data_IF_840999475749
#
_entry.id   IF_840999475749
#
_cell.length_a   1.000
_cell.length_b   1.000
_cell.length_c   1.000
_cell.angle_alpha   90.00
_cell.angle_beta   90.00
_cell.angle_gamma   90.00
#
_symmetry.space_group_name_H-M   'P 1'
#
loop_
_entity.id
_entity.type
_entity.pdbx_description
1 polymer ?
#
# COMPACT_ATOMS: atom_id res chain seq x y z
N UNK A 1 -16.00 -7.52 -3.26
CA UNK A 1 -15.36 -6.77 -2.70
C UNK A 1 -14.87 -5.40 -2.33
N UNK A 2 -14.41 -5.30 -3.85
CA UNK A 2 -13.65 -3.73 -4.32
C UNK A 2 -14.60 -3.33 -5.39
N UNK A 3 -16.36 -3.80 -5.09
CA UNK A 3 -17.10 -2.79 -5.82
C UNK A 3 -17.00 -1.37 -6.28
N UNK A 4 -16.95 -1.06 -4.56
CA UNK A 4 -16.37 0.62 -4.77
C UNK A 4 -15.96 1.06 -5.45
N UNK A 5 -14.62 0.31 -5.36
CA UNK A 5 -13.24 1.15 -5.93
C UNK A 5 -13.63 1.02 -7.73
N UNK A 6 -14.21 -0.02 -7.62
CA UNK A 6 -14.43 -0.49 -9.55
C UNK A 6 -15.28 0.32 -10.10
N UNK A 7 -16.41 0.74 -9.23
CA UNK A 7 -17.55 2.08 -10.12
C UNK A 7 -16.78 2.83 -9.58
N UNK A 8 -15.88 3.46 -9.05
CA UNK A 8 -15.00 4.73 -8.76
C UNK A 8 -14.34 4.79 -10.16
N UNK A 9 -13.37 3.66 -10.53
CA UNK A 9 -12.66 3.80 -11.49
C UNK A 9 -13.38 3.51 -12.81
N UNK A 10 -14.46 3.01 -13.02
CA UNK A 10 -15.36 2.98 -14.15
C UNK A 10 -15.99 4.44 -14.38
N UNK A 11 -16.13 5.66 -13.21
CA UNK A 11 -16.47 6.69 -13.27
C UNK A 11 -15.01 7.91 -13.65
N UNK A 12 -14.09 7.65 -13.57
CA UNK A 12 -12.33 8.15 -13.87
C UNK A 12 -11.64 7.30 -13.78
N UNK A 13 -11.81 6.79 -15.19
CA UNK A 13 -10.69 5.56 -16.09
C UNK A 13 -9.59 6.14 -15.81
N UNK A 14 -8.15 5.14 -15.07
CA UNK A 14 -6.69 5.17 -14.95
C UNK A 14 -6.19 4.15 -15.49
N UNK A 15 -4.84 4.66 -15.87
CA UNK A 15 -3.80 3.97 -16.08
C UNK A 15 -2.80 3.50 -15.02
N UNK A 16 -2.54 2.49 -15.02
CA UNK A 16 -1.66 1.21 -14.48
C UNK A 16 -0.51 1.22 -14.65
N UNK A 17 1.32 1.39 -14.24
CA UNK A 17 2.21 1.20 -14.54
C UNK A 17 2.32 -0.63 -13.97
N UNK A 18 2.68 -1.67 -14.70
CA UNK A 18 3.15 -2.97 -14.60
C UNK A 18 4.95 -2.72 -14.77
N UNK A 19 5.53 -3.06 -13.84
CA UNK A 19 7.21 -2.70 -14.29
C UNK A 19 8.09 -4.38 -14.52
N UNK A 20 7.18 -5.55 -14.72
CA UNK A 20 7.46 -6.87 -15.19
C UNK A 20 6.37 -7.37 -16.00
N UNK A 21 6.50 -6.12 -17.24
CA UNK A 21 5.61 -6.69 -18.65
C UNK A 21 5.60 -7.39 -18.88
N UNK A 22 6.46 -8.90 -18.94
CA UNK A 22 6.34 -10.22 -19.62
C UNK A 22 6.26 -11.14 -18.77
N UNK A 23 6.09 -10.96 -17.13
CA UNK A 23 5.47 -11.93 -15.81
C UNK A 23 3.77 -12.33 -16.44
N UNK A 24 3.68 -13.96 -16.58
CA UNK A 24 2.99 -14.62 -16.80
C UNK A 24 1.32 -14.09 -16.05
N UNK A 25 1.74 -13.33 -14.54
CA UNK A 25 1.14 -12.93 -13.73
C UNK A 25 0.44 -12.00 -13.71
N UNK A 26 1.18 -11.06 -14.81
CA UNK A 26 1.11 -9.44 -14.91
C UNK A 26 -0.07 -9.77 -15.87
N UNK A 27 0.68 -10.36 -16.74
CA UNK A 27 -0.49 -10.95 -18.15
C UNK A 27 -1.65 -11.19 -17.77
N UNK A 28 -1.90 -12.25 -16.70
CA UNK A 28 -3.25 -12.58 -16.50
C UNK A 28 -3.82 -11.88 -15.95
N UNK A 29 -3.30 -11.15 -14.98
CA UNK A 29 -4.54 -9.88 -14.42
C UNK A 29 -4.52 -8.45 -15.33
N UNK A 30 -3.93 -8.59 -16.41
CA UNK A 30 -4.12 -7.33 -17.45
C UNK A 30 -5.08 -7.88 -18.42
N UNK A 31 -5.04 -8.50 -18.55
CA UNK A 31 -6.16 -9.04 -19.51
C UNK A 31 -7.70 -9.08 -18.87
N UNK A 32 -7.64 -9.34 -17.68
CA UNK A 32 -8.72 -9.69 -16.63
C UNK A 32 -9.03 -7.74 -16.64
N UNK A 33 -8.17 -7.44 -16.49
CA UNK A 33 -8.23 -5.31 -16.36
C UNK A 33 -9.29 -4.81 -17.71
N UNK A 34 -8.43 -5.77 -18.87
CA UNK A 34 -8.99 -4.81 -19.84
C UNK A 34 -10.23 -5.28 -20.28
N UNK A 35 -10.96 -6.51 -20.04
CA UNK A 35 -12.28 -7.27 -19.82
C UNK A 35 -12.82 -6.21 -19.03
N UNK A 36 -12.66 -5.92 -18.12
CA UNK A 36 -13.37 -5.22 -17.45
C UNK A 36 -13.94 -3.54 -17.69
N UNK A 37 -12.71 -3.41 -18.69
CA UNK A 37 -12.89 -1.94 -19.06
C UNK A 37 -12.86 -0.30 -18.23
N UNK A 38 -12.44 -0.54 -17.11
CA UNK A 38 -12.16 0.29 -16.23
C UNK A 38 -10.94 1.16 -15.48
N UNK A 39 -9.67 0.45 -16.17
CA UNK A 39 -8.31 0.35 -15.61
C UNK A 39 -7.32 -0.02 -16.69
N UNK A 40 -6.19 0.81 -17.43
CA UNK A 40 -5.99 0.39 -18.39
C UNK A 40 -4.41 0.70 -17.93
N UNK A 41 -3.78 -1.30 -17.97
CA UNK A 41 -2.41 -1.62 -18.04
C UNK A 41 -1.91 -0.76 -19.02
N UNK A 42 -0.21 -0.20 -18.57
CA UNK A 42 1.07 0.24 -19.21
C UNK A 42 1.97 -0.81 -18.46
N UNK A 43 2.26 -1.24 -19.44
CA UNK A 43 3.07 -2.46 -19.23
C UNK A 43 4.72 -1.90 -19.71
N UNK A 44 5.37 -2.15 -18.46
CA UNK A 44 7.17 -2.13 -18.98
C UNK A 44 8.15 -2.87 -19.70
N UNK A 45 8.63 -2.76 -20.72
CA UNK A 45 9.18 -3.69 -21.61
C UNK A 45 9.35 -3.38 -22.90
N UNK A 46 10.14 -4.62 -23.52
CA UNK A 46 10.23 -4.47 -25.07
C UNK A 46 8.81 -5.39 -25.54
N UNK A 47 8.01 -4.57 -26.78
CA UNK A 47 6.68 -4.86 -27.39
C UNK A 47 6.89 -6.26 -27.94
N UNK A 48 7.58 -6.81 -28.46
CA UNK A 48 7.60 -7.91 -29.14
C UNK A 48 8.03 -8.81 -28.11
N UNK A 49 8.65 -8.86 -27.05
CA UNK A 49 8.61 -9.79 -25.90
C UNK A 49 7.66 -9.84 -25.11
N UNK A 50 6.87 -8.75 -24.87
CA UNK A 50 5.61 -8.76 -24.10
C UNK A 50 4.28 -9.54 -24.67
N UNK A 51 4.63 -9.18 -26.34
CA UNK A 51 3.19 -9.47 -27.08
C UNK A 51 3.34 -10.68 -27.12
N UNK A 52 5.00 -11.53 -27.43
CA UNK A 52 4.86 -13.17 -27.62
C UNK A 52 4.79 -13.71 -26.10
N UNK A 53 5.49 -12.97 -25.11
CA UNK A 53 4.95 -13.80 -23.95
C UNK A 53 3.25 -13.69 -23.97
N UNK A 54 2.53 -12.98 -23.50
CA UNK A 54 1.41 -13.21 -23.76
C UNK A 54 0.57 -14.27 -24.85
N UNK A 55 0.95 -14.16 -25.71
CA UNK A 55 0.56 -14.73 -26.76
C UNK A 55 1.00 -16.73 -26.12
N UNK A 56 1.70 -16.61 -25.72
CA UNK A 56 2.56 -18.10 -25.73
C UNK A 56 2.30 -18.58 -23.88
N UNK A 57 1.07 -17.34 -23.22
CA UNK A 57 0.60 -17.64 -21.82
C UNK A 57 -1.11 -17.78 -22.21
N UNK A 58 -1.49 -17.68 -23.54
CA UNK A 58 -2.90 -17.73 -23.97
C UNK A 58 -3.58 -16.34 -23.45
N UNK A 59 -2.51 -15.29 -23.38
CA UNK A 59 -3.84 -14.07 -22.36
C UNK A 59 -3.72 -12.81 -23.48
N UNK A 60 -5.02 -12.13 -23.49
CA UNK A 60 -5.34 -10.65 -24.51
C UNK A 60 -5.09 -9.86 -23.80
N UNK A 61 -4.04 -9.36 -24.22
CA UNK A 61 -3.44 -7.92 -23.54
C UNK A 61 -4.13 -6.55 -24.59
N UNK A 62 -4.92 -6.69 -25.82
CA UNK A 62 -4.66 -5.77 -26.75
C UNK A 62 -5.97 -5.00 -26.08
N UNK A 63 -5.20 -3.40 -26.14
CA UNK A 63 -5.70 -2.38 -25.68
C UNK A 63 -4.96 -2.01 -24.25
N UNK A 64 -3.43 -2.84 -23.51
CA UNK A 64 -2.52 -2.51 -22.84
C UNK A 64 -1.97 -1.08 -23.74
N UNK A 65 -1.09 -0.25 -22.67
CA UNK A 65 -0.41 0.41 -23.72
C UNK A 65 1.26 -0.27 -22.99
N UNK A 66 2.39 -0.60 -23.81
CA UNK A 66 3.22 -1.25 -23.69
C UNK A 66 4.46 0.22 -24.04
N UNK A 67 5.31 -0.09 -22.82
CA UNK A 67 6.15 1.36 -22.99
C UNK A 67 7.85 0.80 -22.86
N UNK A 68 8.58 0.89 -23.62
CA UNK A 68 10.12 0.41 -23.55
C UNK A 68 11.03 1.37 -23.62
N UNK A 69 11.72 1.34 -22.30
CA UNK A 69 12.31 1.94 -21.87
C UNK A 69 13.71 2.56 -23.12
N UNK A 70 14.33 1.31 -23.74
CA UNK A 70 15.16 1.46 -24.38
C UNK A 70 14.81 2.14 -25.91
N UNK A 71 13.23 2.38 -26.40
CA UNK A 71 12.82 3.23 -27.11
C UNK A 71 12.23 4.32 -26.88
N UNK A 72 12.13 4.72 -25.62
CA UNK A 72 10.75 5.55 -25.00
C UNK A 72 11.16 7.35 -25.65
N UNK A 73 10.64 7.69 -26.41
CA UNK A 73 10.63 9.00 -27.37
C UNK A 73 10.97 10.00 -26.45
N UNK A 74 10.03 10.41 -25.33
CA UNK A 74 10.33 11.10 -24.38
C UNK A 74 11.69 10.77 -23.17
N UNK A 75 12.49 10.15 -23.52
CA UNK A 75 13.30 9.56 -22.42
C UNK A 75 14.41 10.95 -22.42
N UNK A 76 15.03 11.60 -22.90
CA UNK A 76 16.10 12.30 -22.81
C UNK A 76 15.28 13.74 -22.18
N UNK A 77 14.20 14.11 -21.93
CA UNK A 77 12.96 14.74 -21.12
C UNK A 77 12.98 13.96 -19.21
N UNK A 78 13.08 13.03 -19.57
CA UNK A 78 12.44 11.97 -18.42
C UNK A 78 14.04 12.16 -17.49
N UNK A 79 15.38 12.11 -17.88
CA UNK A 79 16.06 12.37 -17.73
C UNK A 79 16.51 13.31 -16.89
N UNK A 80 16.17 14.53 -17.65
CA UNK A 80 16.67 16.08 -17.58
C UNK A 80 15.59 16.53 -16.04
N UNK A 81 14.40 15.41 -16.07
CA UNK A 81 13.19 15.74 -14.67
C UNK A 81 14.22 14.84 -14.09
N UNK A 82 14.49 13.80 -13.85
CA UNK A 82 15.42 13.41 -13.03
C UNK A 82 16.70 13.92 -12.48
N UNK A 83 17.57 14.47 -12.97
CA UNK A 83 19.01 14.99 -12.53
C UNK A 83 18.63 16.51 -11.57
N UNK A 84 17.23 16.97 -11.95
CA UNK A 84 17.09 18.26 -11.49
C UNK A 84 15.94 17.58 -10.13
N UNK A 85 15.31 16.47 -9.56
CA UNK A 85 14.76 15.80 -8.68
C UNK A 85 15.87 15.31 -8.05
N UNK A 86 17.12 14.94 -8.12
CA UNK A 86 18.31 14.56 -7.29
C UNK A 86 18.90 15.65 -7.23
N UNK A 87 18.90 16.69 -7.63
CA UNK A 87 19.33 17.80 -7.19
C UNK A 87 21.08 17.64 -6.82
N UNK A 88 21.55 17.43 -7.80
CA UNK A 88 23.46 16.94 -7.72
C UNK A 88 23.78 15.51 -7.29
N UNK A 89 22.61 14.96 -6.40
CA UNK A 89 22.84 13.43 -5.89
C UNK A 89 23.10 12.17 -6.86
N UNK A 90 23.14 12.76 -8.28
CA UNK A 90 23.55 11.80 -9.57
C UNK A 90 23.67 12.57 -10.49
N UNK A 91 24.48 12.38 -10.94
CA UNK A 91 25.12 13.07 -12.77
C UNK A 91 23.70 12.49 -13.77
N UNK A 92 23.98 13.17 -14.77
CA UNK A 92 22.96 12.46 -16.12
C UNK A 92 23.15 10.79 -16.65
N UNK A 93 24.51 10.60 -16.76
CA UNK A 93 25.18 9.10 -17.10
C UNK A 93 24.24 8.20 -16.17
N UNK A 94 24.43 8.51 -14.75
CA UNK A 94 23.77 7.78 -13.69
C UNK A 94 22.14 7.87 -13.75
N UNK A 95 21.74 8.79 -13.79
CA UNK A 95 19.66 9.08 -14.25
C UNK A 95 19.31 8.46 -15.16
N UNK A 96 20.21 8.55 -16.19
CA UNK A 96 19.96 7.76 -17.80
C UNK A 96 19.78 5.99 -17.67
N UNK A 97 21.39 5.84 -16.68
CA UNK A 97 21.48 4.30 -16.57
C UNK A 97 20.15 3.68 -15.34
N UNK A 98 19.77 4.44 -14.20
CA UNK A 98 18.89 4.11 -13.71
C UNK A 98 17.51 3.87 -14.38
N UNK A 99 16.84 4.95 -15.15
CA UNK A 99 16.10 5.29 -16.19
C UNK A 99 16.00 3.88 -17.41
N UNK A 100 17.05 3.22 -17.35
CA UNK A 100 16.78 1.86 -18.11
C UNK A 100 16.17 0.73 -17.33
N UNK A 101 16.28 0.50 -16.09
CA UNK A 101 15.43 0.22 -15.10
C UNK A 101 14.34 -0.04 -15.27
N UNK A 102 13.29 -0.72 -15.04
CA UNK A 102 11.62 -1.16 -15.20
C UNK A 102 10.98 -0.25 -14.01
N UNK A 103 11.88 -0.50 -12.79
CA UNK A 103 10.90 0.25 -11.47
C UNK A 103 10.90 1.66 -11.71
N UNK A 104 12.48 2.13 -12.10
CA UNK A 104 12.59 3.87 -11.78
C UNK A 104 11.97 3.98 -13.39
N UNK A 105 11.67 3.76 -14.16
CA UNK A 105 11.55 4.26 -15.65
C UNK A 105 9.85 4.02 -15.34
N UNK A 106 9.29 3.34 -14.44
CA UNK A 106 7.47 2.85 -14.26
C UNK A 106 7.55 3.87 -13.34
N UNK A 107 8.80 4.10 -12.42
CA UNK A 107 8.04 5.27 -11.55
C UNK A 107 7.58 7.10 -11.94
N UNK A 108 8.98 6.71 -13.22
CA UNK A 108 8.95 8.21 -13.84
C UNK A 108 7.41 8.28 -14.75
N UNK A 109 7.63 7.34 -15.20
CA UNK A 109 5.91 7.53 -16.05
C UNK A 109 4.59 8.04 -15.15
N UNK A 110 4.49 7.66 -13.79
CA UNK A 110 3.89 8.71 -13.25
C UNK A 110 4.08 9.45 -12.98
N UNK A 111 5.36 9.85 -12.70
CA UNK A 111 5.84 11.39 -12.47
C UNK A 111 5.44 11.85 -13.11
N UNK A 112 5.62 11.66 -14.54
CA UNK A 112 5.33 12.79 -15.73
C UNK A 112 3.94 12.57 -15.86
N UNK A 113 3.27 12.48 -15.72
CA UNK A 113 1.43 12.12 -16.08
C UNK A 113 1.46 11.30 -17.12
N UNK A 114 2.11 10.03 -18.03
CA UNK A 114 1.48 9.21 -18.45
C UNK A 114 0.98 7.80 -17.94
N UNK A 115 1.12 7.60 -16.36
CA UNK A 115 0.08 6.97 -15.75
C UNK A 115 -0.19 7.71 -14.73
N UNK A 116 -1.39 7.29 -14.18
CA UNK A 116 -1.71 7.59 -12.77
C UNK A 116 -1.39 6.96 -11.29
N UNK A 117 -0.98 5.51 -11.36
CA UNK A 117 -0.31 4.71 -10.44
C UNK A 117 0.72 4.07 -10.71
N UNK A 118 1.66 2.86 -10.42
CA UNK A 118 2.17 2.19 -10.39
C UNK A 118 2.01 0.66 -9.27
N UNK A 119 2.09 -0.46 -9.94
CA UNK A 119 1.96 -1.92 -9.17
C UNK A 119 3.52 -2.40 -9.96
N UNK A 120 4.46 -2.99 -8.91
CA UNK A 120 5.36 -3.66 -9.06
C UNK A 120 6.30 -4.52 -7.50
N UNK A 121 7.19 -4.95 -8.23
CA UNK A 121 7.52 -5.83 -7.16
C UNK A 121 7.73 -7.41 -7.42
N UNK A 122 6.34 -8.23 -8.39
CA UNK A 122 6.34 -9.60 -8.40
C UNK A 122 8.02 -10.23 -8.62
N UNK A 123 9.19 -9.83 -9.14
CA UNK A 123 10.34 -10.26 -9.05
C UNK A 123 11.35 -9.56 -8.46
N UNK A 124 11.58 -8.53 -7.98
CA UNK A 124 12.45 -8.01 -6.94
C UNK A 124 11.88 -7.50 -5.62
N UNK A 125 12.75 -6.95 -4.82
CA UNK A 125 12.24 -6.72 -3.77
C UNK A 125 11.78 -5.54 -2.89
N UNK A 126 10.90 -5.07 -2.31
CA UNK A 126 9.65 -4.15 -1.87
C UNK A 126 11.00 -3.23 -2.07
N UNK A 127 12.57 -3.40 -1.24
CA UNK A 127 13.12 -1.70 -1.49
C UNK A 127 13.37 -1.32 -2.85
N UNK A 128 13.18 -2.46 -3.90
CA UNK A 128 13.59 -1.71 -5.11
C UNK A 128 12.24 -0.85 -5.81
N UNK A 129 11.38 -1.15 -4.94
CA UNK A 129 9.74 -0.26 -5.87
C UNK A 129 9.83 0.77 -4.83
N UNK A 130 10.35 0.90 -3.11
CA UNK A 130 10.34 1.80 -2.22
C UNK A 130 11.52 3.26 -3.03
N UNK A 131 13.05 2.70 -3.07
CA UNK A 131 13.25 3.64 -3.47
C UNK A 131 13.50 4.27 -4.20
N UNK A 132 13.04 4.07 -5.44
CA UNK A 132 12.43 5.25 -6.55
C UNK A 132 11.46 6.01 -6.29
N UNK A 133 9.60 5.32 -5.88
CA UNK A 133 9.19 6.22 -5.15
C UNK A 133 9.26 7.31 -3.87
N UNK A 134 10.57 6.89 -3.24
CA UNK A 134 10.95 8.06 -2.37
C UNK A 134 11.95 9.22 -3.00
N UNK A 135 12.26 8.58 -4.51
CA UNK A 135 13.60 9.20 -4.68
C UNK A 135 13.19 10.68 -6.25
N UNK A 136 11.62 10.16 -6.64
CA UNK A 136 10.53 10.78 -7.73
C UNK A 136 9.95 10.97 -6.79
N UNK A 137 8.67 10.76 -6.88
CA UNK A 137 7.33 10.66 -6.10
C UNK A 137 7.29 11.57 -5.06
N UNK A 138 8.42 10.86 -4.10
CA UNK A 138 8.42 12.11 -2.73
C UNK A 138 7.09 11.51 -2.02
N UNK A 139 7.56 11.97 -0.71
CA UNK A 139 5.96 12.05 -0.02
C UNK A 139 5.30 13.40 -0.64
N UNK A 140 3.79 13.11 0.13
CA UNK A 140 2.98 14.07 -0.39
C UNK A 140 3.26 15.01 0.70
N UNK A 141 2.84 16.56 0.71
CA UNK A 141 2.59 17.42 1.61
C UNK A 141 1.79 17.38 3.00
N UNK A 142 2.49 17.62 3.88
CA UNK A 142 2.41 16.90 5.06
C UNK A 142 2.59 15.80 5.94
N UNK A 143 3.32 14.78 4.82
CA UNK A 143 4.09 13.69 5.17
C UNK A 143 5.60 13.70 4.95
N UNK A 144 5.92 13.27 6.17
CA UNK A 144 7.47 12.97 6.37
C UNK A 144 8.06 11.66 6.23
N UNK A 145 7.20 10.78 6.28
CA UNK A 145 7.74 9.19 6.06
C UNK A 145 6.40 8.34 5.33
N UNK A 146 6.95 7.48 4.66
CA UNK A 146 6.45 6.39 4.08
C UNK A 146 6.05 5.22 4.57
N UNK A 147 4.85 5.10 5.09
CA UNK A 147 4.25 3.44 5.76
C UNK A 147 4.06 3.01 4.93
N UNK A 148 3.37 1.34 5.95
CA UNK A 148 2.70 0.61 4.88
C UNK A 148 1.34 -0.06 5.83
N UNK A 149 0.49 -0.33 5.35
CA UNK A 149 -0.64 -1.50 5.81
C UNK A 149 -1.36 -2.65 4.90
N UNK A 150 -1.99 -2.76 5.42
CA UNK A 150 -2.73 -4.39 4.98
C UNK A 150 -3.94 -3.95 5.47
N UNK A 151 -4.47 -4.30 4.57
CA UNK A 151 -5.97 -4.39 4.59
C UNK A 151 -6.57 -6.19 4.58
N UNK A 152 -6.97 -6.90 5.59
CA UNK A 152 -7.11 -7.96 6.24
C UNK A 152 -8.94 -8.11 6.27
N UNK A 153 -9.35 -9.21 5.42
CA UNK A 153 -10.63 -9.21 4.54
C UNK A 153 -10.78 -10.83 4.99
N UNK A 154 -12.26 -11.14 5.74
CA UNK A 154 -13.02 -12.23 5.60
C UNK A 154 -13.91 -12.72 5.74
N UNK A 155 -15.11 -13.07 5.37
CA UNK A 155 -16.62 -13.81 5.28
C UNK A 155 -16.80 -13.76 7.02
N UNK A 156 -17.55 -13.02 7.25
CA UNK A 156 -17.85 -13.08 8.54
C UNK A 156 -19.08 -13.96 8.65
N UNK A 157 -19.74 -14.82 9.66
CA UNK A 157 -20.83 -15.69 9.62
C UNK A 157 -22.32 -15.01 9.29
N UNK A 158 -21.89 -13.44 9.22
CA UNK A 158 -23.47 -13.05 9.04
C UNK A 158 -23.53 -12.32 7.79
N UNK A 159 -22.60 -13.41 6.62
CA UNK A 159 -22.35 -12.98 5.30
C UNK A 159 -22.07 -10.99 4.69
N UNK A 160 -21.63 -10.53 6.09
CA UNK A 160 -20.76 -8.60 5.52
C UNK A 160 -19.26 -9.49 5.72
N UNK A 161 -18.56 -9.10 5.19
CA UNK A 161 -17.07 -8.74 5.37
C UNK A 161 -16.71 -8.50 6.39
N UNK A 162 -15.77 -8.89 7.06
CA UNK A 162 -14.77 -8.62 8.07
C UNK A 162 -14.01 -7.53 7.78
N UNK A 163 -13.69 -6.44 7.81
CA UNK A 163 -12.39 -5.87 7.23
C UNK A 163 -11.71 -5.33 8.19
N UNK A 164 -10.44 -5.15 8.25
CA UNK A 164 -9.81 -4.35 9.27
C UNK A 164 -8.83 -4.38 8.55
N UNK A 165 -7.67 -2.78 8.97
CA UNK A 165 -6.41 -2.33 8.79
C UNK A 165 -5.41 -2.56 9.60
N UNK A 166 -4.32 -2.75 9.24
CA UNK A 166 -2.91 -3.11 10.57
C UNK A 166 -1.67 -2.55 9.38
N UNK A 167 -1.26 -1.53 10.18
CA UNK A 167 0.09 -0.86 10.02
C UNK A 167 0.84 -0.62 11.56
N UNK A 168 2.04 0.21 11.25
CA UNK A 168 2.89 -0.77 9.95
C UNK A 168 3.10 -2.32 9.65
N UNK A 169 3.46 -2.64 8.80
CA UNK A 169 3.71 -3.97 8.47
C UNK A 169 4.73 -4.26 7.55
N UNK A 170 5.33 -3.46 6.98
CA UNK A 170 6.96 -3.79 5.51
C UNK A 170 7.58 -2.86 5.92
N UNK A 171 7.11 -1.64 6.30
CA UNK A 171 8.24 -0.33 6.00
C UNK A 171 9.35 -0.04 7.16
N UNK A 172 8.16 0.40 8.06
CA UNK A 172 8.88 1.13 9.67
C UNK A 172 9.53 0.21 10.43
N UNK A 173 10.59 0.09 11.02
CA UNK A 173 11.40 -1.34 11.88
C UNK A 173 11.08 -0.76 12.94
N UNK A 174 11.48 0.68 13.32
CA UNK A 174 11.24 0.98 14.97
C UNK A 174 10.88 1.97 14.57
N UNK A 175 9.27 2.83 14.21
CA UNK A 175 9.15 4.09 14.37
C UNK A 175 8.75 4.63 15.88
N UNK A 176 8.98 6.12 15.87
CA UNK A 176 9.42 6.83 16.81
C UNK A 176 7.71 7.33 16.75
N UNK A 177 7.49 7.79 18.19
CA UNK A 177 5.96 8.62 18.54
C UNK A 177 5.47 8.91 17.24
N UNK A 178 6.09 10.60 16.87
CA UNK A 178 5.52 10.84 15.85
C UNK A 178 5.76 10.33 14.13
N UNK A 179 6.48 9.72 14.06
CA UNK A 179 6.21 8.74 12.77
C UNK A 179 4.70 7.26 12.95
N UNK A 180 4.91 7.37 14.54
CA UNK A 180 3.26 6.31 14.70
C UNK A 180 2.00 7.16 14.51
N UNK A 181 2.12 8.19 14.97
CA UNK A 181 0.76 9.25 14.65
C UNK A 181 0.47 9.55 13.07
N UNK A 182 1.53 9.93 12.90
CA UNK A 182 1.86 9.49 11.08
C UNK A 182 1.22 8.27 10.55
N UNK A 183 1.62 7.66 10.96
CA UNK A 183 1.36 5.80 10.58
C UNK A 183 -0.17 5.72 10.59
N UNK A 184 -0.93 6.58 11.78
CA UNK A 184 -2.01 6.21 12.19
C UNK A 184 -3.35 7.33 11.12
N UNK A 185 -2.57 8.57 11.04
CA UNK A 185 -3.30 9.46 10.23
C UNK A 185 -3.53 8.84 8.96
N UNK A 186 -2.50 8.05 8.31
CA UNK A 186 -2.69 7.69 7.09
C UNK A 186 -3.20 6.30 6.69
N UNK A 187 -3.19 5.61 7.78
CA UNK A 187 -4.14 4.21 7.80
C UNK A 187 -5.46 4.68 8.31
N UNK A 188 -5.89 5.63 8.92
CA UNK A 188 -7.46 5.89 8.73
C UNK A 188 -7.57 6.09 7.37
N UNK A 189 -6.93 7.21 6.95
CA UNK A 189 -7.21 7.80 5.41
C UNK A 189 -7.47 6.15 4.30
N UNK A 190 -6.69 5.40 4.84
CA UNK A 190 -6.65 3.99 4.04
C UNK A 190 -8.00 3.21 4.03
N UNK A 191 -8.13 2.86 5.35
CA UNK A 191 -9.12 2.40 5.76
C UNK A 191 -10.36 2.87 5.23
N UNK A 192 -10.80 4.21 5.07
CA UNK A 192 -12.14 4.76 4.82
C UNK A 192 -12.21 4.74 3.41
N UNK A 193 -11.14 4.51 2.47
CA UNK A 193 -10.96 3.96 1.08
C UNK A 193 -12.06 2.77 0.87
N UNK A 194 -11.56 2.50 2.01
CA UNK A 194 -11.92 0.49 2.17
C UNK A 194 -13.46 0.81 2.64
N UNK A 195 -13.87 1.99 2.50
CA UNK A 195 -15.16 1.67 3.47
C UNK A 195 -15.58 1.57 5.05
N UNK A 196 -14.16 1.78 5.68
CA UNK A 196 -14.09 1.42 7.41
C UNK A 196 -14.04 2.39 7.65
N UNK A 197 -15.28 2.43 8.98
CA UNK A 197 -15.10 3.12 9.10
C UNK A 197 -14.24 3.55 10.90
N UNK A 198 -12.85 3.90 11.12
CA UNK A 198 -11.72 3.75 11.49
C UNK A 198 -12.11 3.85 12.71
N UNK A 199 -11.96 2.70 13.73
CA UNK A 199 -11.66 2.69 15.35
C UNK A 199 -10.58 2.20 15.44
N UNK A 200 -9.29 3.43 16.19
CA UNK A 200 -7.70 3.00 15.92
C UNK A 200 -7.24 2.57 17.22
N UNK A 201 -6.42 1.52 16.80
CA UNK A 201 -6.10 1.18 18.33
C UNK A 201 -4.63 1.40 18.53
N UNK A 202 -3.93 1.97 19.16
CA UNK A 202 -2.32 1.56 19.75
C UNK A 202 -2.36 0.28 20.44
N UNK A 203 -1.70 -0.53 19.94
CA UNK A 203 -1.30 -1.92 20.64
C UNK A 203 0.14 -1.84 21.45
N UNK A 204 -0.27 -2.52 22.31
CA UNK A 204 0.94 -2.99 23.52
C UNK A 204 0.87 -4.03 24.02
N UNK A 205 1.85 -4.90 24.69
CA UNK A 205 1.55 -5.99 25.32
C UNK A 205 1.00 -5.48 27.09
N UNK A 206 0.94 -3.99 27.12
CA UNK A 206 -0.37 -3.39 28.05
C UNK A 206 -1.63 -2.78 27.92
N UNK A 207 -2.41 -2.79 28.49
CA UNK A 207 -4.01 -1.96 28.65
C UNK A 207 -3.77 -1.28 29.49
N UNK A 208 -4.09 0.57 29.17
CA UNK A 208 -3.90 1.46 30.08
C UNK A 208 -3.01 1.47 31.29
N UNK A 209 -1.78 1.46 31.01
CA UNK A 209 -0.78 1.00 32.02
C UNK A 209 -0.69 -0.36 33.04
N UNK A 210 -1.04 -1.32 32.73
CA UNK A 210 -1.09 -2.63 32.49
C UNK A 210 0.49 -3.27 33.20
N UNK A 211 1.20 -2.66 31.92
CA UNK A 211 2.33 -3.05 32.10
C UNK A 211 3.66 -1.33 32.00
N UNK A 212 4.56 -1.26 32.20
CA UNK A 212 5.76 -0.55 32.39
C UNK A 212 7.14 -0.79 31.50
N UNK A 213 6.95 0.07 30.70
CA UNK A 213 8.74 0.13 29.87
C UNK A 213 8.48 0.92 28.54
N UNK A 214 9.35 1.35 27.97
CA UNK A 214 9.31 2.82 27.12
C UNK A 214 9.00 2.35 26.03
N UNK A 215 8.24 1.10 25.54
CA UNK A 215 7.72 0.79 24.53
C UNK A 215 6.18 1.00 25.04
N UNK A 216 5.57 0.79 26.17
CA UNK A 216 4.55 0.72 26.32
C UNK A 216 4.34 2.69 26.69
N UNK A 217 5.12 3.50 27.01
CA UNK A 217 5.49 5.14 27.20
C UNK A 217 4.98 5.36 25.91
N UNK A 218 5.93 4.82 24.60
CA UNK A 218 5.94 5.85 23.61
C UNK A 218 4.22 5.39 22.33
N UNK A 219 3.96 4.00 23.11
CA UNK A 219 2.67 3.76 22.19
C UNK A 219 1.38 4.58 22.69
N UNK A 220 1.60 4.80 24.23
CA UNK A 220 0.49 6.10 24.89
C UNK A 220 0.49 7.00 24.45
N UNK A 221 2.07 7.95 24.63
CA UNK A 221 2.12 9.24 24.19
C UNK A 221 1.99 9.45 22.58
N UNK A 222 2.27 8.31 21.51
CA UNK A 222 1.86 8.06 20.42
C UNK A 222 0.26 8.11 20.31
N UNK A 223 -0.43 7.62 20.92
CA UNK A 223 -1.56 7.23 21.25
C UNK A 223 -2.55 9.20 21.16
N UNK A 224 -2.04 9.37 22.48
CA UNK A 224 -2.47 10.36 23.02
C UNK A 224 -2.45 12.18 21.96
N UNK A 225 -1.22 11.71 21.09
CA UNK A 225 -0.90 12.88 20.01
C UNK A 225 -1.73 12.56 18.37
N UNK A 226 -2.17 11.16 18.63
CA UNK A 226 -3.03 10.92 16.96
C UNK A 226 -4.32 11.07 17.87
N UNK A 227 -4.72 11.54 18.89
CA UNK A 227 -5.92 11.90 19.16
C UNK A 227 -6.31 13.29 18.60
N UNK A 228 -5.01 14.25 18.85
CA UNK A 228 -4.83 15.42 19.19
C UNK A 228 -4.93 15.83 17.39
N UNK A 229 -4.55 15.13 16.50
CA UNK A 229 -4.18 14.81 15.19
C UNK A 229 -5.30 14.64 14.28
N UNK A 230 -6.48 13.93 15.15
CA UNK A 230 -7.24 13.37 14.23
C UNK A 230 -8.74 13.38 15.20
N UNK A 231 -8.85 14.25 15.38
CA UNK A 231 -10.28 14.78 16.39
C UNK A 231 -11.71 13.84 16.31
N UNK A 232 -11.94 14.18 14.58
CA UNK A 232 -13.19 13.26 14.10
C UNK A 232 -12.77 11.65 14.28
N UNK A 233 -12.03 11.25 14.95
CA UNK A 233 -11.58 9.52 14.27
C UNK A 233 -11.37 9.40 15.91
N UNK A 234 -12.58 8.35 15.82
CA UNK A 234 -12.08 7.32 17.57
C UNK A 234 -10.67 6.77 17.53
N UNK A 235 -10.28 7.56 18.52
CA UNK A 235 -8.59 6.79 18.67
C UNK A 235 -8.41 6.69 20.35
N UNK A 236 -7.64 5.60 20.73
CA UNK A 236 -7.37 4.95 22.16
C UNK A 236 -6.13 3.97 21.89
N UNK A 237 -5.83 3.62 23.65
CA UNK A 237 -4.89 2.79 23.69
C UNK A 237 -3.77 3.40 24.50
N UNK A 238 -2.87 2.72 25.30
CA UNK A 238 -2.22 1.62 24.58
C UNK A 238 -3.62 0.21 25.06
N UNK A 239 -3.62 -0.86 24.01
CA UNK A 239 -4.51 -1.98 24.68
C UNK A 239 -3.17 -3.35 24.09
N UNK A 240 -3.65 -4.33 24.75
CA UNK A 240 -3.50 -5.64 24.44
C UNK A 240 -4.16 -5.60 22.99
N UNK A 241 -4.01 -6.70 22.23
CA UNK A 241 -4.99 -6.73 21.21
C UNK A 241 -6.37 -7.62 21.63
N UNK A 242 -6.47 -8.69 22.55
CA UNK A 242 -7.36 -9.04 23.04
C UNK A 242 -8.90 -7.75 23.36
N UNK A 243 -7.97 -7.04 24.16
CA UNK A 243 -8.70 -6.27 24.82
C UNK A 243 -9.30 -4.72 23.59
N UNK A 244 -8.51 -4.48 22.48
CA UNK A 244 -9.05 -3.65 21.61
C UNK A 244 -10.50 -4.27 21.30
N UNK A 245 -10.28 -6.23 20.56
CA UNK A 245 -11.11 -6.35 19.51
C UNK A 245 -12.43 -6.81 20.10
N UNK A 246 -12.17 -7.55 21.59
CA UNK A 246 -13.20 -8.37 22.11
C UNK A 246 -13.68 -7.20 23.69
N UNK A 247 -15.13 -7.70 23.29
CA UNK A 247 -16.18 -6.62 24.34
C UNK A 247 -16.09 -6.88 25.44
N UNK A 248 -15.90 -8.34 25.77
CA UNK A 248 -15.97 -8.98 26.89
C UNK A 248 -14.92 -8.45 27.72
N UNK A 249 -13.67 -8.95 26.69
CA UNK A 249 -12.36 -8.40 27.88
C UNK A 249 -12.11 -6.85 28.03
N UNK A 250 -12.56 -5.98 26.57
CA UNK A 250 -12.77 -4.41 27.44
C UNK A 250 -13.90 -4.05 28.65
N UNK A 251 -14.82 -4.59 28.62
CA UNK A 251 -15.71 -4.39 29.40
C UNK A 251 -14.75 -5.19 31.25
N UNK A 252 -14.35 -5.78 30.80
CA UNK A 252 -13.41 -6.99 32.40
C UNK A 252 -12.26 -5.90 32.76
N UNK A 253 -11.56 -5.19 31.52
CA UNK A 253 -10.17 -4.30 31.88
C UNK A 253 -11.21 -2.49 32.30
N UNK A 254 -12.66 -2.76 32.50
CA UNK A 254 -13.04 -0.99 32.29
C UNK A 254 -12.45 -0.14 31.47
N UNK A 255 -12.61 -0.75 30.03
CA UNK A 255 -12.36 0.40 29.10
C UNK A 255 -13.80 1.15 28.39
N UNK A 256 -13.92 2.57 28.54
CA UNK A 256 -15.01 3.15 28.62
C UNK A 256 -15.11 3.97 27.17
N UNK A 257 -13.92 3.90 26.34
CA UNK A 257 -14.02 4.36 24.96
C UNK A 257 -14.83 3.25 24.13
N UNK A 258 -15.05 4.37 22.86
CA UNK A 258 -15.84 3.80 21.90
C UNK A 258 -14.51 2.68 20.87
N UNK A 259 -13.36 2.81 21.22
CA UNK A 259 -12.67 2.05 20.52
C UNK A 259 -12.16 0.45 21.36
N UNK A 260 -12.03 0.64 22.68
CA UNK A 260 -12.49 -0.82 23.27
C UNK A 260 -12.99 -1.19 23.54
N UNK A 261 -12.63 -3.23 22.73
CA UNK A 261 -13.48 -4.08 22.58
C UNK A 261 -13.96 -3.77 20.53
N UNK A 262 -13.74 -3.07 20.27
CA UNK A 262 -14.61 -2.83 18.80
C UNK A 262 -13.60 -2.05 17.63
N UNK A 263 -12.03 -2.16 17.56
CA UNK A 263 -11.21 -1.73 17.13
C UNK A 263 -11.58 -2.62 15.84
N UNK A 264 -10.91 -1.95 14.60
CA UNK A 264 -11.10 -2.09 13.40
C UNK A 264 -9.46 -1.69 12.34
N UNK A 265 -9.28 -0.70 12.93
CA UNK A 265 -7.91 -0.40 12.55
C UNK A 265 -6.89 -0.80 13.69
N UNK A 266 -5.65 -1.25 12.96
CA UNK A 266 -4.28 -1.49 14.12
C UNK A 266 -2.92 -0.80 14.20
N UNK A 267 -2.64 -0.01 15.35
CA UNK A 267 -1.25 0.61 14.86
C UNK A 267 -0.31 -0.45 15.70
N UNK A 268 0.68 -0.74 15.21
CA UNK A 268 1.95 -1.35 15.95
C UNK A 268 2.69 -0.94 16.00
N UNK A 269 3.57 -1.50 17.70
CA UNK A 269 4.52 -0.90 17.89
C UNK A 269 5.83 -0.66 17.28
N UNK A 270 5.87 -1.38 16.18
CA UNK A 270 7.33 -2.07 15.16
C UNK A 270 7.22 -3.29 14.33
N UNK A 271 8.29 -3.65 13.36
CA UNK A 271 7.95 -3.94 12.31
C UNK A 271 7.21 -5.65 12.73
N UNK A 272 8.46 -6.11 13.81
CA UNK A 272 8.13 -7.59 14.39
C UNK A 272 6.51 -8.00 14.74
N UNK A 273 6.20 -6.78 15.47
CA UNK A 273 4.45 -6.99 15.67
C UNK A 273 3.59 -7.02 14.38
N UNK A 274 4.26 -5.73 13.43
CA UNK A 274 3.44 -5.98 12.55
C UNK A 274 3.23 -7.39 11.78
N UNK A 275 4.44 -7.29 11.12
CA UNK A 275 5.02 -8.08 10.18
C UNK A 275 4.27 -9.35 10.75
N UNK A 276 4.88 -10.01 11.68
CA UNK A 276 4.00 -11.06 12.45
C UNK A 276 2.53 -11.19 12.89
N UNK A 277 2.01 -10.14 12.97
CA UNK A 277 0.43 -10.64 13.39
C UNK A 277 -0.08 -10.40 12.05
N UNK A 278 -0.18 -9.79 11.25
CA UNK A 278 -1.07 -9.58 9.51
C UNK A 278 -0.49 -11.17 9.49
N UNK A 279 0.51 -11.60 9.21
CA UNK A 279 0.41 -13.08 8.80
C UNK A 279 0.04 -14.08 9.96
N UNK A 280 0.20 -14.01 10.78
CA UNK A 280 -0.78 -14.64 11.84
C UNK A 280 -2.40 -14.86 11.49
N UNK A 281 -2.64 -13.76 11.24
CA UNK A 281 -4.09 -13.73 10.92
C UNK A 281 -4.43 -14.08 9.51
N UNK A 282 -3.65 -13.85 8.61
CA UNK A 282 -3.86 -14.40 7.61
C UNK A 282 -3.73 -15.78 6.99
N UNK A 283 -2.99 -16.83 8.14
CA UNK A 283 -2.64 -17.79 7.62
C UNK A 283 -3.52 -19.06 8.73
N UNK A 284 -3.99 -18.44 9.88
CA UNK A 284 -4.27 -18.83 11.07
C UNK A 284 -5.99 -18.22 10.92
N UNK A 285 -5.89 -17.48 11.27
CA UNK A 285 -7.39 -16.73 11.15
C UNK A 285 -8.05 -16.15 9.82
N UNK A 286 -7.56 -16.91 8.70
CA UNK A 286 -8.41 -17.13 7.39
C UNK A 286 -8.80 -16.04 6.67
N UNK A 287 -8.15 -14.92 7.29
CA UNK A 287 -7.87 -13.34 6.18
C UNK A 287 -7.42 -13.79 5.06
N UNK A 288 -8.10 -12.90 4.34
CA UNK A 288 -7.28 -12.72 2.71
C UNK A 288 -6.46 -11.08 3.20
N UNK A 289 -5.27 -11.39 2.77
CA UNK A 289 -4.27 -10.20 3.38
C UNK A 289 -4.11 -9.20 1.75
N UNK A 290 -4.32 -7.88 1.96
CA UNK A 290 -3.94 -7.23 0.45
C UNK A 290 -3.17 -6.26 1.32
N UNK A 291 -1.84 -5.96 0.48
CA UNK A 291 -0.86 -4.84 0.92
C UNK A 291 0.69 -5.78 0.36
N UNK A 292 1.53 -4.90 0.90
CA UNK A 292 1.39 -3.78 1.12
C UNK A 292 1.06 -2.37 0.84
N UNK A 293 0.20 -2.15 1.32
CA UNK A 293 0.21 -0.67 0.88
C UNK A 293 0.68 0.47 1.18
N UNK A 294 1.13 1.06 0.58
CA UNK A 294 2.39 2.32 0.69
C UNK A 294 1.24 3.41 0.97
N UNK A 295 1.85 4.26 2.01
CA UNK A 295 0.95 5.25 2.56
C UNK A 295 2.20 6.78 2.21
N UNK A 296 1.36 7.71 2.21
CA UNK A 296 2.18 8.76 2.48
C UNK A 296 2.76 9.19 1.31
N UNK A 297 2.91 8.49 0.07
CA UNK A 297 3.53 9.23 -1.33
C UNK A 297 2.40 10.06 -1.96
N UNK A 298 3.57 10.70 -2.47
CA UNK A 298 2.32 11.66 -3.67
C UNK A 298 1.82 11.79 -4.33
N UNK A 299 2.06 10.02 -5.13
CA UNK A 299 0.95 9.37 -6.12
C UNK A 299 0.69 7.78 -5.81
N UNK A 300 0.60 7.45 -5.93
CA UNK A 300 0.03 5.47 -5.49
C UNK A 300 0.73 4.80 -6.11
N UNK A 301 2.39 4.22 -5.42
CA UNK A 301 2.84 3.26 -6.00
C UNK A 301 2.83 1.85 -4.96
N UNK A 302 2.55 1.40 -5.44
CA UNK A 302 2.33 0.07 -4.22
C UNK A 302 3.51 -1.57 -5.22
N UNK A 303 3.61 -1.72 -4.06
CA UNK A 303 4.22 -3.34 -3.93
C UNK A 303 3.82 -4.35 -4.14
N UNK A 304 4.18 -5.25 -4.31
CA UNK A 304 4.06 -7.15 -4.93
C UNK A 304 4.46 -8.10 -3.90
N UNK A 305 4.12 -9.01 -3.22
CA UNK A 305 5.05 -10.34 -3.07
C UNK A 305 5.34 -10.38 -3.83
N UNK A 306 6.82 -11.22 -4.21
CA UNK A 306 7.23 -12.21 -5.07
C UNK A 306 6.49 -13.76 -5.04
N UNK A 307 6.06 -13.99 -4.24
CA UNK A 307 4.75 -15.03 -4.00
C UNK A 307 3.25 -14.62 -4.31
N UNK A 308 3.22 -13.89 -5.36
CA UNK A 308 1.78 -13.23 -5.31
C UNK A 308 1.09 -13.88 -6.52
N UNK A 309 -0.33 -14.35 -6.93
CA UNK A 309 -0.39 -15.11 -8.05
C UNK A 309 -1.29 -13.78 -8.79
N UNK A 310 -2.14 -14.29 -10.01
CA UNK A 310 -2.77 -13.31 -11.01
C UNK A 310 -3.72 -12.51 -10.11
N UNK A 311 -4.65 -13.29 -9.03
CA UNK A 311 -5.87 -12.73 -8.41
C UNK A 311 -5.31 -11.92 -7.65
N UNK A 312 -4.40 -11.49 -7.14
CA UNK A 312 -3.47 -10.94 -6.17
C UNK A 312 -3.08 -9.28 -6.50
N UNK A 313 -2.36 -10.07 -7.66
CA UNK A 313 -2.00 -8.67 -8.73
C UNK A 313 -3.38 -7.76 -9.54
N UNK A 314 -4.52 -8.65 -9.80
CA UNK A 314 -5.47 -7.81 -10.31
C UNK A 314 -5.70 -7.06 -9.35
N UNK A 315 -6.42 -7.96 -8.09
CA UNK A 315 -6.90 -6.88 -6.56
C UNK A 315 -5.97 -5.98 -6.27
N UNK A 316 -4.51 -5.92 -6.39
CA UNK A 316 -3.93 -4.86 -5.90
C UNK A 316 -3.71 -3.64 -7.07
N UNK A 317 -3.79 -4.13 -8.46
CA UNK A 317 -3.82 -3.16 -9.15
C UNK A 317 -4.78 -1.76 -9.15
N UNK A 318 -6.06 -2.40 -8.69
CA UNK A 318 -7.48 -2.07 -8.46
C UNK A 318 -7.77 -1.22 -7.19
N UNK A 319 -6.99 -1.81 -5.75
CA UNK A 319 -6.41 -1.17 -4.89
C UNK A 319 -5.50 0.13 -5.37
N UNK A 320 -4.77 -0.01 -5.92
CA UNK A 320 -3.51 1.16 -5.91
C UNK A 320 -4.16 2.16 -7.40
N UNK A 321 -4.89 1.81 -7.99
CA UNK A 321 -5.35 2.74 -9.00
C UNK A 321 -6.64 3.63 -8.42
N UNK A 322 -7.43 2.54 -7.52
CA UNK A 322 -8.37 3.64 -6.70
C UNK A 322 -7.79 4.53 -5.21
N UNK A 323 -6.53 4.12 -5.51
CA UNK A 323 -6.05 5.44 -4.52
C UNK A 323 -6.00 6.65 -4.64
N UNK A 324 -6.01 6.97 -6.07
CA UNK A 324 -5.50 8.35 -6.96
C UNK A 324 -6.49 9.19 -6.54
N UNK A 325 -6.56 9.94 -6.19
CA UNK A 325 -7.46 11.19 -6.19
C UNK A 325 -8.71 11.75 -6.93
#
# INVERSE_FOLDING_TARGET
MFEFLINKLKAHPRKIVFTEGTDPRILEASARLLSGTFLTPVLVGNADEITKAAEEAGFNIRGAEIMDPANFADMDKMVALMVELRKGKMTEEQCRKSLSQANYFGTMLVKMGYADALLGGATYSTADTVRPALQIIKTKPGSKIVSSCFIMVRPSATGENEVLAMADCAINIKPTEDELVEIAVETARTAKVFGIDPKVAFLSYSTLGSGKGEDVDKMRNACEKAKAAMPDVPVDGEFQFDAAVSPVVAKTKHITSSVGGHANTFIFPDINAGNIGYKICQRMGNFDAYGPILQGLNAPINDLSRGCNALEVYSMAIITAGLVD
#
